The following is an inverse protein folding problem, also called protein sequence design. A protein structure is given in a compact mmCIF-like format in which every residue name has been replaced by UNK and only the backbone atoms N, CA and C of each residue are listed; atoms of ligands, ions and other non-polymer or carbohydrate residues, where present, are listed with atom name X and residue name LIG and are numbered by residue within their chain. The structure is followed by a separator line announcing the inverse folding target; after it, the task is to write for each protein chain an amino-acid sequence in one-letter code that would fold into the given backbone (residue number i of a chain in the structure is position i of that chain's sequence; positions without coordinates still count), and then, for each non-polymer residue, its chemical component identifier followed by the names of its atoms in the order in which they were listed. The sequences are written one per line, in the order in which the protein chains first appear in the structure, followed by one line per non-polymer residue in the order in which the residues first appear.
data_IF_379819735460
#
_entry.id   IF_379819735460
#
_cell.length_a   1.000
_cell.length_b   1.000
_cell.length_c   1.000
_cell.angle_alpha   90.00
_cell.angle_beta   90.00
_cell.angle_gamma   90.00
#
_symmetry.space_group_name_H-M   'P 1'
#
loop_
_entity.id
_entity.type
_entity.pdbx_description
1 polymer ?
#
# COMPACT_ATOMS: atom_id res chain seq x y z
N UNK A 1 6.98 -13.61 19.64
CA UNK A 1 6.51 -14.45 18.31
C UNK A 1 6.97 -13.19 16.80
N UNK A 2 8.17 -14.55 16.27
CA UNK A 2 8.18 -13.74 15.39
C UNK A 2 7.36 -13.80 14.33
N UNK A 3 7.09 -12.79 13.49
CA UNK A 3 6.30 -12.66 12.21
C UNK A 3 7.00 -13.51 11.13
N UNK A 4 7.02 -14.36 10.51
CA UNK A 4 7.57 -14.86 9.24
C UNK A 4 6.49 -14.81 8.32
N UNK A 5 7.70 -13.27 7.33
CA UNK A 5 6.71 -12.94 5.94
C UNK A 5 6.04 -14.07 4.92
N UNK A 6 4.80 -14.31 5.12
CA UNK A 6 4.36 -14.51 3.77
C UNK A 6 4.24 -14.22 2.21
N UNK A 7 4.69 -13.14 1.68
CA UNK A 7 4.80 -12.22 0.93
C UNK A 7 4.42 -11.16 1.28
N UNK A 8 5.21 -9.77 0.34
CA UNK A 8 4.65 -8.61 -0.12
C UNK A 8 5.04 -7.87 1.42
N UNK A 9 5.97 -6.56 1.61
CA UNK A 9 5.97 -5.77 2.07
C UNK A 9 5.34 -4.63 1.69
N UNK A 10 3.79 -3.80 1.91
CA UNK A 10 3.62 -2.59 1.32
C UNK A 10 3.26 -1.66 2.29
N UNK A 11 4.42 -0.20 1.56
CA UNK A 11 4.44 0.89 2.13
C UNK A 11 3.31 2.22 1.63
N UNK A 12 2.64 2.45 2.14
CA UNK A 12 1.51 3.66 2.05
C UNK A 12 2.05 4.78 2.41
N UNK A 13 2.18 5.74 1.05
CA UNK A 13 2.09 7.07 1.09
C UNK A 13 0.68 7.78 0.62
N UNK A 14 -0.07 8.36 1.62
CA UNK A 14 -1.43 8.94 1.46
C UNK A 14 -1.01 10.34 0.87
N UNK A 15 -1.43 11.01 0.19
CA UNK A 15 -1.22 12.45 -0.09
C UNK A 15 -1.83 13.41 1.12
N UNK A 16 -1.08 14.76 1.33
CA UNK A 16 -1.05 15.56 2.30
C UNK A 16 -2.79 16.10 2.68
N UNK A 17 -3.40 16.01 1.52
CA UNK A 17 -5.06 16.36 1.06
C UNK A 17 -5.66 15.64 1.42
N UNK A 18 -5.97 15.30 2.79
CA UNK A 18 -7.45 14.33 3.43
C UNK A 18 -8.54 15.19 3.53
N UNK A 19 -9.31 15.89 2.30
CA UNK A 19 -10.94 16.22 2.17
C UNK A 19 -11.13 14.75 2.67
N UNK A 20 -12.37 15.20 3.88
CA UNK A 20 -13.51 15.06 4.61
C UNK A 20 -14.00 13.30 4.07
N UNK A 21 -14.92 12.90 5.45
CA UNK A 21 -15.47 11.91 5.30
C UNK A 21 -14.81 10.02 5.42
N UNK A 22 -15.54 9.59 4.69
CA UNK A 22 -15.28 8.35 4.41
C UNK A 22 -13.59 7.77 4.44
N UNK A 23 -12.73 8.29 3.60
CA UNK A 23 -11.50 8.40 3.22
C UNK A 23 -10.63 8.28 4.56
N UNK A 24 -10.98 9.62 5.23
CA UNK A 24 -10.52 9.60 6.38
C UNK A 24 -10.22 8.41 7.44
N UNK A 25 -11.60 7.72 7.44
CA UNK A 25 -11.79 6.44 8.20
C UNK A 25 -11.25 5.46 7.25
N UNK A 26 -11.58 4.94 6.22
CA UNK A 26 -10.85 3.89 5.47
C UNK A 26 -9.43 3.93 5.96
N UNK A 27 -8.66 5.17 5.76
CA UNK A 27 -6.87 5.43 6.45
C UNK A 27 -6.89 4.89 7.58
N UNK A 28 -7.70 5.11 8.59
CA UNK A 28 -7.61 4.46 9.85
C UNK A 28 -7.46 2.99 9.85
N UNK A 29 -8.63 2.67 9.13
CA UNK A 29 -8.66 1.43 9.13
C UNK A 29 -7.86 0.54 8.41
N UNK A 30 -7.14 1.28 7.46
CA UNK A 30 -5.90 0.15 6.94
C UNK A 30 -4.04 0.02 7.35
N UNK A 31 -4.29 1.81 8.36
CA UNK A 31 -3.32 1.76 9.29
C UNK A 31 -3.54 0.50 10.34
N UNK A 32 -4.51 0.22 11.06
CA UNK A 32 -4.92 -0.67 12.38
C UNK A 32 -4.62 -2.09 11.49
N UNK A 33 -4.18 -2.21 10.36
CA UNK A 33 -3.91 -3.57 9.91
C UNK A 33 -5.15 -4.19 8.61
N UNK A 34 -6.34 -3.08 8.12
CA UNK A 34 -7.11 -3.37 7.15
C UNK A 34 -6.31 -3.45 6.17
N UNK A 35 -7.13 -4.11 4.88
CA UNK A 35 -7.06 -4.69 3.38
C UNK A 35 -7.12 -3.31 2.67
N UNK A 36 -6.21 -2.50 1.80
CA UNK A 36 -6.63 -1.28 1.40
C UNK A 36 -7.90 -2.02 0.51
N UNK A 37 -8.10 -2.98 -0.62
CA UNK A 37 -8.83 -2.87 -1.29
C UNK A 37 -10.24 -3.72 -0.77
N UNK A 38 -9.91 -3.83 0.40
CA UNK A 38 -11.35 -4.41 0.94
C UNK A 38 -12.05 -3.28 1.99
N UNK A 39 -11.15 -2.34 2.35
CA UNK A 39 -11.93 -1.73 3.17
C UNK A 39 -12.16 -0.32 1.60
N UNK A 40 -12.03 -0.04 1.21
CA UNK A 40 -12.20 1.14 0.34
C UNK A 40 -14.20 0.08 -0.64
N UNK A 41 -13.74 -1.03 -0.87
CA UNK A 41 -14.94 -2.13 -1.01
C UNK A 41 -16.19 -1.89 0.09
N UNK A 42 -15.91 -1.47 1.46
CA UNK A 42 -16.69 -1.55 2.35
C UNK A 42 -17.69 0.05 2.31
N UNK A 43 -16.95 0.96 2.00
CA UNK A 43 -17.49 1.63 1.63
C UNK A 43 -18.20 2.28 0.28
N UNK A 44 -18.22 1.45 -0.42
CA UNK A 44 -18.84 1.83 -1.89
C UNK A 44 -17.62 2.38 -2.49
N UNK A 45 -16.27 2.07 -2.37
CA UNK A 45 -15.23 2.78 -3.56
C UNK A 45 -15.17 1.72 -4.74
N UNK A 46 -15.11 2.47 -5.94
CA UNK A 46 -14.27 1.28 -6.59
C UNK A 46 -12.44 1.85 -6.34
N UNK A 47 -11.67 0.77 -6.84
CA UNK A 47 -10.12 1.06 -6.23
C UNK A 47 -9.69 0.56 -7.85
N UNK A 48 -9.01 1.07 -8.12
CA UNK A 48 -7.87 1.29 -8.97
C UNK A 48 -6.38 1.62 -9.08
N UNK A 49 -5.71 0.39 -10.08
CA UNK A 49 -3.97 0.77 -9.27
C UNK A 49 -3.16 1.13 -10.86
N UNK A 50 -3.04 2.06 -10.48
CA UNK A 50 -2.25 2.24 -11.68
C UNK A 50 -0.20 2.04 -12.10
N UNK A 51 0.41 0.94 -12.43
CA UNK A 51 1.69 0.79 -11.88
C UNK A 51 2.42 1.93 -12.67
N UNK A 52 2.90 2.58 -11.66
CA UNK A 52 3.92 3.44 -12.36
C UNK A 52 5.72 2.81 -12.49
N UNK A 53 6.27 2.31 -11.94
CA UNK A 53 7.35 1.77 -12.01
C UNK A 53 7.87 0.60 -11.23
N UNK A 54 8.33 -0.55 -11.83
CA UNK A 54 9.01 -1.76 -11.29
C UNK A 54 10.90 -1.56 -11.39
N UNK A 55 11.10 -2.13 -10.27
CA UNK A 55 12.72 -1.49 -10.14
C UNK A 55 13.39 -2.33 -8.65
N UNK A 56 14.46 -2.57 -8.67
CA UNK A 56 15.23 -3.59 -7.81
C UNK A 56 15.69 -2.00 -6.63
N UNK A 57 15.46 -2.93 -5.48
CA UNK A 57 16.23 -1.71 -4.34
C UNK A 57 16.65 -2.70 -3.56
N UNK A 58 17.59 -1.51 -2.65
CA UNK A 58 18.26 -2.16 -1.63
C UNK A 58 17.71 -2.20 -0.43
N UNK A 59 17.30 -3.56 0.34
CA UNK A 59 16.16 -3.66 1.36
C UNK A 59 16.74 -2.72 2.95
N UNK A 60 16.58 -1.80 3.07
CA UNK A 60 17.19 -1.12 4.38
C UNK A 60 16.66 -1.98 5.82
N UNK A 61 18.12 -1.74 6.43
CA UNK A 61 18.54 -2.73 7.67
C UNK A 61 17.13 -2.79 7.95
N UNK A 62 16.17 -1.25 8.56
CA UNK A 62 14.68 -1.68 9.30
C UNK A 62 13.67 -2.84 8.65
N UNK A 63 13.88 -2.65 7.47
CA UNK A 63 13.09 -3.82 7.12
C UNK A 63 13.61 -5.36 6.99
N UNK A 64 15.06 -5.19 6.86
CA UNK A 64 15.99 -6.57 7.12
C UNK A 64 15.72 -7.34 8.51
N UNK A 65 15.22 -6.64 9.32
CA UNK A 65 15.33 -6.97 10.79
C UNK A 65 13.87 -7.33 11.08
N UNK A 66 12.61 -6.51 10.91
CA UNK A 66 11.37 -6.72 10.97
C UNK A 66 10.90 -7.66 10.39
N UNK A 67 11.52 -8.46 9.29
CA UNK A 67 10.59 -9.01 8.59
C UNK A 67 11.85 -10.70 7.96
N UNK A 68 13.07 -10.21 8.90
CA UNK A 68 13.90 -11.22 8.88
C UNK A 68 14.46 -11.87 7.63
N UNK A 69 14.74 -11.03 6.52
CA UNK A 69 15.00 -10.55 5.03
C UNK A 69 16.39 -11.30 5.02
N UNK A 70 16.54 -12.12 4.33
CA UNK A 70 18.51 -12.40 4.61
C UNK A 70 19.19 -11.35 3.09
N UNK A 71 18.39 -11.24 2.28
CA UNK A 71 18.21 -10.61 1.06
C UNK A 71 18.89 -8.94 1.09
N UNK A 72 19.76 -8.41 0.17
CA UNK A 72 20.30 -7.06 0.16
C UNK A 72 19.41 -6.18 -0.48
N UNK A 73 19.01 -7.11 -2.17
CA UNK A 73 18.10 -6.14 -2.81
C UNK A 73 16.40 -7.16 -2.54
N UNK A 74 15.87 -6.32 -3.60
CA UNK A 74 14.37 -6.85 -3.63
C UNK A 74 13.81 -6.20 -4.62
N UNK A 75 13.12 -6.73 -5.45
CA UNK A 75 11.96 -6.33 -6.95
C UNK A 75 10.93 -5.50 -5.80
N UNK A 76 10.42 -4.12 -6.38
CA UNK A 76 10.05 -3.85 -5.75
C UNK A 76 9.08 -2.72 -6.97
N UNK A 77 8.00 -2.76 -6.63
CA UNK A 77 6.79 -1.98 -7.11
C UNK A 77 5.69 -1.09 -6.75
N UNK A 78 6.17 0.34 -7.64
CA UNK A 78 5.04 1.53 -6.84
C UNK A 78 3.98 1.85 -7.89
N UNK A 79 3.08 1.99 -7.34
CA UNK A 79 1.63 2.18 -7.91
C UNK A 79 0.83 3.32 -7.25
N UNK A 80 -0.07 3.98 -8.23
CA UNK A 80 -0.75 5.10 -8.02
C UNK A 80 -2.02 4.03 -7.54
N UNK A 81 -3.21 4.21 -6.55
CA UNK A 81 -3.81 3.97 -5.67
C UNK A 81 -5.20 5.20 -6.19
N UNK A 82 -5.84 4.86 -7.18
CA UNK A 82 -7.22 5.69 -7.12
C UNK A 82 -8.24 5.09 -6.72
N UNK A 83 -9.10 5.79 -5.94
CA UNK A 83 -10.90 5.74 -5.42
C UNK A 83 -11.77 6.62 -6.12
N UNK A 84 -12.88 5.52 -6.29
CA UNK A 84 -14.21 6.61 -7.27
C UNK A 84 -15.21 5.95 -6.60
N UNK A 85 -16.36 7.09 -6.34
CA UNK A 85 -17.28 6.63 -5.76
C UNK A 85 -18.35 7.07 -6.72
N UNK A 86 -19.59 5.98 -6.84
CA UNK A 86 -20.13 6.06 -8.12
C UNK A 86 -20.73 7.93 -8.22
N UNK A 87 -21.19 7.84 -9.43
CA UNK A 87 -21.49 9.66 -9.53
C UNK A 87 -20.25 11.18 -8.92
N UNK A 88 -19.32 10.29 -8.46
CA UNK A 88 -17.71 10.89 -7.78
C UNK A 88 -16.80 11.22 -9.11
N UNK A 89 -16.27 12.13 -8.83
CA UNK A 89 -14.27 12.49 -9.77
C UNK A 89 -13.47 11.39 -8.71
N UNK A 90 -12.58 10.60 -9.69
CA UNK A 90 -11.78 10.13 -9.12
C UNK A 90 -10.86 10.21 -8.04
N UNK A 91 -10.57 9.90 -7.03
CA UNK A 91 -9.42 10.66 -6.29
C UNK A 91 -8.09 9.84 -5.87
N UNK A 92 -6.90 10.10 -6.17
CA UNK A 92 -5.66 10.15 -6.06
C UNK A 92 -5.62 9.74 -4.49
N UNK A 93 -6.01 8.29 -4.07
CA UNK A 93 -5.79 7.87 -2.63
C UNK A 93 -4.12 8.37 -2.03
N UNK A 94 -3.52 7.45 -2.72
CA UNK A 94 -1.98 7.51 -2.50
C UNK A 94 -1.07 6.61 -3.45
N UNK A 95 0.15 6.76 -3.20
CA UNK A 95 1.16 5.61 -3.22
C UNK A 95 1.68 4.51 -2.76
N UNK A 96 1.93 3.60 -3.39
CA UNK A 96 1.73 2.26 -2.95
C UNK A 96 2.91 1.47 -3.08
N UNK A 97 3.89 1.22 -2.57
CA UNK A 97 5.43 0.51 -2.60
C UNK A 97 5.46 -1.00 -2.37
N UNK A 98 5.54 -1.72 -3.17
CA UNK A 98 5.33 -3.50 -2.70
C UNK A 98 6.72 -3.49 -3.02
N UNK A 99 7.20 -4.35 -1.67
CA UNK A 99 8.36 -4.74 -2.04
C UNK A 99 8.35 -6.62 -1.87
N UNK A 100 9.08 -7.27 -2.55
CA UNK A 100 9.17 -8.58 -3.12
C UNK A 100 10.81 -9.04 -2.39
N UNK A 101 10.80 -9.37 -1.10
CA UNK A 101 12.29 -10.03 -0.43
C UNK A 101 12.07 -11.30 -1.42
N UNK A 102 11.49 -12.06 -1.90
CA UNK A 102 11.73 -13.43 -2.32
C UNK A 102 11.94 -13.23 -4.26
N UNK A 103 11.77 -12.66 -4.54
CA UNK A 103 11.70 -12.25 -6.04
C UNK A 103 13.42 -12.85 -5.90
#
# INVERSE_FOLDING_TARGET
MKARLLGHVLLLFPPDKKENGDIALIDVEIKNGGMIGKMFKEFNYEVRKNVIDVFIIEIPKWLKEKFVVKKNYAKARISEFYAKKEGSEPIIYGYVLEIYPRF
#
